data_IF_200587448303
#
_entry.id   IF_200587448303
#
_cell.length_a   1.000
_cell.length_b   1.000
_cell.length_c   1.000
_cell.angle_alpha   90.00
_cell.angle_beta   90.00
_cell.angle_gamma   90.00
#
_symmetry.space_group_name_H-M   'P 1'
#
loop_
_entity.id
_entity.type
_entity.pdbx_description
1 polymer ?
#
# COMPACT_ATOMS: atom_id res chain seq x y z
N UNK A 1 -0.77 16.42 -28.70
CA UNK A 1 0.25 16.91 -29.30
C UNK A 1 1.22 16.35 -28.81
N UNK A 2 2.23 15.89 -29.89
CA UNK A 2 3.18 15.62 -29.32
C UNK A 2 4.32 17.04 -28.64
N UNK A 3 4.72 16.98 -27.43
CA UNK A 3 5.43 17.62 -27.08
C UNK A 3 7.01 17.39 -27.10
N UNK A 4 7.40 19.15 -27.62
CA UNK A 4 8.91 19.12 -28.21
C UNK A 4 9.32 19.45 -27.05
N UNK A 5 10.83 17.88 -26.79
CA UNK A 5 12.01 17.69 -25.86
C UNK A 5 12.98 18.47 -26.75
N UNK A 6 13.42 19.32 -25.79
CA UNK A 6 14.49 20.03 -25.64
C UNK A 6 15.91 19.14 -25.77
N UNK A 7 17.32 19.14 -25.94
CA UNK A 7 18.23 18.75 -25.62
C UNK A 7 19.42 19.60 -25.31
N UNK A 8 19.84 18.83 -24.50
CA UNK A 8 21.46 19.61 -23.71
C UNK A 8 22.54 18.34 -23.31
N UNK A 9 23.46 18.89 -23.28
CA UNK A 9 25.02 18.55 -22.98
C UNK A 9 24.85 18.57 -21.48
N UNK A 10 25.33 17.08 -20.84
CA UNK A 10 25.43 17.04 -19.44
C UNK A 10 26.73 16.13 -19.54
N UNK A 11 27.90 16.42 -18.92
CA UNK A 11 28.88 15.77 -18.42
C UNK A 11 29.36 15.16 -20.30
N UNK A 12 29.39 14.97 -21.45
CA UNK A 12 29.22 14.86 -22.55
C UNK A 12 28.35 13.56 -22.81
N UNK A 13 26.96 13.82 -22.19
CA UNK A 13 25.83 13.11 -22.44
C UNK A 13 24.96 13.58 -22.63
N UNK A 14 23.75 13.39 -23.93
CA UNK A 14 22.45 13.73 -24.50
C UNK A 14 22.09 14.08 -23.34
N UNK A 15 20.90 14.88 -22.64
CA UNK A 15 20.40 14.92 -21.86
C UNK A 15 18.72 15.21 -21.84
N UNK A 16 17.76 15.05 -22.90
CA UNK A 16 16.47 15.57 -23.28
C UNK A 16 15.96 15.43 -22.73
N UNK A 17 14.75 16.92 -22.75
CA UNK A 17 13.92 17.57 -21.52
C UNK A 17 12.73 17.83 -21.92
N UNK A 18 12.15 18.16 -20.58
CA UNK A 18 10.54 18.79 -21.01
C UNK A 18 10.41 20.27 -20.57
N UNK A 19 10.75 21.39 -21.55
CA UNK A 19 11.42 22.90 -21.15
C UNK A 19 9.95 23.45 -20.52
N UNK A 20 8.96 22.61 -20.10
CA UNK A 20 7.43 23.25 -19.89
C UNK A 20 7.88 22.82 -18.10
N UNK A 21 8.71 21.81 -17.70
CA UNK A 21 8.91 21.11 -16.24
C UNK A 21 10.28 20.91 -15.74
N UNK A 22 11.16 21.43 -16.90
CA UNK A 22 12.17 21.65 -16.30
C UNK A 22 13.38 22.35 -16.73
N UNK A 23 14.26 23.39 -16.34
CA UNK A 23 14.96 23.57 -16.07
C UNK A 23 16.47 23.69 -16.26
N UNK A 24 17.59 24.23 -17.05
CA UNK A 24 18.91 23.77 -16.94
C UNK A 24 19.89 25.34 -15.89
N UNK A 25 20.00 24.77 -15.17
CA UNK A 25 21.25 26.16 -14.71
C UNK A 25 22.83 24.84 -14.02
N UNK A 26 23.50 26.10 -14.69
CA UNK A 26 25.24 25.39 -14.13
C UNK A 26 25.18 23.99 -15.07
N UNK A 27 25.03 23.52 -16.16
CA UNK A 27 25.44 22.44 -16.50
C UNK A 27 24.15 21.72 -15.98
N UNK A 28 23.54 21.25 -15.35
CA UNK A 28 21.98 20.49 -14.62
C UNK A 28 20.95 20.60 -14.85
N UNK A 29 20.10 19.76 -15.04
CA UNK A 29 18.43 19.58 -15.01
C UNK A 29 17.65 19.87 -13.41
N UNK A 30 16.89 20.78 -13.69
CA UNK A 30 15.61 21.19 -12.46
C UNK A 30 14.55 21.07 -12.57
N UNK A 31 14.08 20.29 -11.69
CA UNK A 31 12.80 20.66 -11.86
C UNK A 31 12.39 22.30 -11.61
N UNK A 32 11.14 22.41 -12.31
CA UNK A 32 10.69 23.87 -12.24
C UNK A 32 9.99 24.49 -10.95
N UNK A 33 9.27 22.94 -10.56
CA UNK A 33 8.24 23.04 -9.51
C UNK A 33 9.01 22.81 -7.89
N UNK A 34 10.09 22.35 -7.42
CA UNK A 34 10.42 22.08 -6.37
C UNK A 34 11.96 22.39 -6.62
N UNK A 35 12.36 22.62 -7.77
CA UNK A 35 13.97 23.00 -7.87
C UNK A 35 14.93 21.72 -7.78
N UNK A 36 14.12 20.92 -7.46
CA UNK A 36 15.66 19.84 -7.07
C UNK A 36 16.29 19.34 -8.22
N UNK A 37 17.57 18.96 -8.56
CA UNK A 37 18.11 18.00 -9.61
C UNK A 37 17.56 17.01 -10.40
N UNK A 38 17.12 17.03 -11.67
CA UNK A 38 16.62 15.88 -11.96
C UNK A 38 17.55 14.75 -12.90
N UNK A 39 18.78 15.55 -13.25
CA UNK A 39 20.28 14.79 -13.99
C UNK A 39 20.75 13.81 -12.70
N UNK A 40 21.07 12.62 -12.72
CA UNK A 40 21.52 12.03 -11.88
C UNK A 40 23.40 12.20 -12.54
N UNK A 41 24.13 11.42 -11.64
CA UNK A 41 25.90 11.12 -11.96
C UNK A 41 25.43 10.24 -13.27
N UNK A 42 26.77 11.29 -14.16
CA UNK A 42 26.97 10.01 -15.35
C UNK A 42 27.40 9.09 -14.72
N UNK A 43 27.28 7.66 -15.29
CA UNK A 43 28.17 6.21 -15.60
C UNK A 43 28.71 5.83 -16.44
N UNK A 44 29.66 5.25 -16.72
CA UNK A 44 30.15 4.85 -17.66
C UNK A 44 29.86 2.73 -17.74
N UNK A 45 29.20 2.18 -18.57
CA UNK A 45 28.56 1.03 -18.84
C UNK A 45 28.87 0.69 -20.42
N UNK A 46 29.41 -0.83 -20.21
CA UNK A 46 30.23 -1.23 -20.96
C UNK A 46 30.44 -0.58 -22.19
N UNK A 47 31.61 0.41 -21.92
CA UNK A 47 32.29 1.55 -22.73
C UNK A 47 31.65 2.83 -22.92
N UNK A 48 29.71 2.31 -22.51
CA UNK A 48 29.42 4.10 -22.70
C UNK A 48 28.73 4.53 -21.79
N UNK A 49 29.20 5.85 -21.98
CA UNK A 49 28.52 7.07 -20.85
C UNK A 49 27.05 7.25 -20.76
N UNK A 50 26.44 6.97 -19.51
CA UNK A 50 25.07 7.10 -19.69
C UNK A 50 24.59 8.42 -18.39
N UNK A 51 23.29 8.74 -18.60
CA UNK A 51 22.90 9.42 -17.50
C UNK A 51 21.81 8.88 -16.71
N UNK A 52 21.66 8.58 -15.98
CA UNK A 52 20.54 7.96 -14.49
C UNK A 52 19.13 9.75 -14.44
N UNK A 53 18.80 9.46 -14.68
CA UNK A 53 17.89 10.46 -14.21
C UNK A 53 17.01 10.11 -12.57
N UNK A 54 16.91 10.93 -12.13
CA UNK A 54 16.62 11.16 -10.70
C UNK A 54 15.19 11.93 -10.21
N UNK A 55 14.24 10.59 -9.89
CA UNK A 55 12.77 11.76 -9.20
C UNK A 55 12.83 12.39 -8.25
N UNK A 56 12.59 13.77 -9.21
CA UNK A 56 12.65 15.09 -8.02
C UNK A 56 11.62 14.61 -6.97
N UNK A 57 11.41 15.57 -5.69
CA UNK A 57 9.77 15.65 -4.56
C UNK A 57 8.75 15.31 -5.32
N UNK A 58 8.43 16.44 -6.57
CA UNK A 58 7.53 16.03 -6.87
C UNK A 58 6.86 14.72 -7.96
N UNK A 59 7.84 14.00 -8.11
CA UNK A 59 7.91 12.71 -8.72
C UNK A 59 7.68 12.25 -7.85
N UNK A 60 8.18 11.54 -6.59
CA UNK A 60 7.92 10.86 -5.42
C UNK A 60 7.11 11.34 -4.71
N UNK A 61 6.83 12.47 -4.68
CA UNK A 61 5.15 12.61 -3.82
C UNK A 61 4.09 11.90 -5.16
N UNK A 62 4.24 12.22 -6.53
CA UNK A 62 3.11 11.59 -7.32
C UNK A 62 3.12 10.25 -7.02
N UNK A 63 4.25 9.58 -7.33
CA UNK A 63 4.70 7.48 -6.78
C UNK A 63 3.86 7.51 -5.75
N UNK A 64 4.10 8.02 -4.54
CA UNK A 64 3.91 7.87 -2.77
C UNK A 64 2.14 7.99 -2.81
N UNK A 65 1.39 8.65 -3.89
CA UNK A 65 0.08 8.66 -4.10
C UNK A 65 -0.94 7.94 -4.72
N UNK A 66 -0.04 7.66 -5.45
CA UNK A 66 -0.43 6.71 -7.00
C UNK A 66 -0.42 5.24 -6.25
N UNK A 67 0.65 4.48 -5.43
CA UNK A 67 1.04 3.06 -4.21
C UNK A 67 0.41 3.67 -2.93
N UNK A 68 -0.59 4.86 -2.31
CA UNK A 68 -1.26 4.67 -2.24
C UNK A 68 -2.44 4.16 -2.29
N UNK A 69 -2.87 4.98 -3.24
CA UNK A 69 -3.82 4.81 -4.08
C UNK A 69 -4.32 3.77 -4.14
N UNK A 70 -3.57 3.19 -5.13
CA UNK A 70 -3.22 1.29 -5.43
C UNK A 70 -3.16 0.60 -4.09
N UNK A 71 -3.05 0.80 -2.97
CA UNK A 71 -3.23 -0.50 -2.05
C UNK A 71 -4.34 -0.30 -1.30
N UNK A 72 -5.36 1.17 -1.58
CA UNK A 72 -6.62 1.55 -1.16
C UNK A 72 -7.59 0.85 -1.85
N UNK A 73 -7.65 1.24 -2.93
CA UNK A 73 -7.98 -0.01 -3.75
C UNK A 73 -8.03 -1.71 -3.75
N UNK A 74 -6.97 -1.86 -3.75
CA UNK A 74 -6.81 -3.45 -3.09
C UNK A 74 -7.21 -3.94 -1.86
N UNK A 75 -7.08 -2.70 -0.75
CA UNK A 75 -7.79 -3.11 0.50
C UNK A 75 -8.94 -3.25 0.12
N UNK A 76 -10.04 -2.50 -0.40
CA UNK A 76 -11.68 -1.90 -0.80
C UNK A 76 -12.04 -3.08 -1.63
N UNK A 77 -11.21 -3.90 -2.71
CA UNK A 77 -11.26 -5.37 -3.52
C UNK A 77 -11.41 -6.53 -2.53
N UNK A 78 -10.25 -6.57 -1.64
CA UNK A 78 -10.45 -7.70 -0.74
C UNK A 78 -10.98 -7.80 0.24
N UNK A 79 -11.83 -6.28 0.74
CA UNK A 79 -13.21 -6.79 1.83
C UNK A 79 -14.12 -7.09 0.76
N UNK A 80 -14.38 -6.48 0.21
CA UNK A 80 -15.67 -6.92 -1.46
C UNK A 80 -15.55 -8.13 -1.45
N UNK A 81 -14.72 -8.71 -1.39
CA UNK A 81 -14.09 -10.46 -1.64
C UNK A 81 -14.53 -11.24 -0.44
N UNK A 82 -14.34 -10.92 0.66
CA UNK A 82 -14.16 -11.39 2.36
C UNK A 82 -15.61 -11.13 2.80
N UNK A 83 -16.06 -10.16 2.70
CA UNK A 83 -17.49 -9.80 3.45
C UNK A 83 -18.43 -9.72 2.24
N UNK A 84 -19.89 -10.17 3.15
CA UNK A 84 -20.77 -10.31 2.63
C UNK A 84 -21.92 -9.35 2.41
N UNK A 85 -21.51 -8.61 4.05
CA UNK A 85 -22.17 -6.77 4.12
C UNK A 85 -20.75 -6.17 4.34
N UNK A 86 -21.45 -4.70 4.03
CA UNK A 86 -20.66 -3.43 3.69
C UNK A 86 -20.60 -3.24 5.36
N UNK A 87 -21.50 -3.32 6.35
CA UNK A 87 -21.44 -3.14 7.64
C UNK A 87 -20.58 -3.71 8.32
N UNK A 88 -19.76 -5.14 7.98
CA UNK A 88 -18.98 -5.68 8.42
C UNK A 88 -17.15 -5.35 8.57
N UNK A 89 -17.41 -4.23 7.01
CA UNK A 89 -16.03 -3.80 6.89
C UNK A 89 -15.85 -2.27 7.85
N UNK A 90 -16.61 -2.41 8.99
CA UNK A 90 -16.71 -1.22 9.68
C UNK A 90 -16.17 -1.98 11.39
N UNK A 91 -16.27 -3.12 11.09
CA UNK A 91 -16.16 -4.46 12.57
C UNK A 91 -14.47 -4.33 12.99
N UNK A 92 -13.96 -2.90 13.28
CA UNK A 92 -12.58 -2.99 13.17
C UNK A 92 -12.39 -3.06 15.14
N UNK A 93 -10.89 -3.27 15.52
CA UNK A 93 -10.45 -3.51 17.25
C UNK A 93 -10.81 -2.16 17.75
N UNK A 94 -10.74 -0.56 16.49
CA UNK A 94 -11.23 0.75 17.03
C UNK A 94 -12.14 0.89 17.09
N UNK A 95 -12.93 0.21 16.39
CA UNK A 95 -14.68 0.42 16.70
C UNK A 95 -15.44 -0.71 17.87
N UNK A 96 -14.59 -1.60 18.43
CA UNK A 96 -14.79 -2.75 19.06
C UNK A 96 -15.58 -2.20 20.58
N UNK A 97 -16.91 -1.94 20.72
CA UNK A 97 -17.29 -0.98 21.87
C UNK A 97 -17.81 -1.65 22.84
N UNK A 98 -17.47 -3.62 22.77
CA UNK A 98 -17.08 -4.16 24.31
C UNK A 98 -16.22 -3.75 25.42
N UNK A 99 -16.16 -4.31 26.43
CA UNK A 99 -14.91 -4.18 27.27
C UNK A 99 -13.74 -4.88 27.03
N UNK A 100 -13.00 -4.59 27.26
CA UNK A 100 -11.69 -4.91 26.86
C UNK A 100 -11.26 -5.99 27.89
N UNK A 101 -11.24 -7.22 26.92
CA UNK A 101 -11.44 -8.57 27.87
C UNK A 101 -10.44 -9.43 27.14
N UNK A 102 -9.90 -10.62 27.42
CA UNK A 102 -8.91 -11.37 27.22
C UNK A 102 -9.15 -11.52 25.70
N UNK A 103 -10.64 -12.23 25.03
CA UNK A 103 -10.66 -12.27 23.74
C UNK A 103 -10.21 -11.32 22.78
N UNK A 104 -10.45 -10.06 23.00
CA UNK A 104 -9.90 -9.02 22.20
C UNK A 104 -8.38 -8.68 22.21
N UNK A 105 -8.02 -9.42 23.36
CA UNK A 105 -6.22 -9.31 23.61
C UNK A 105 -5.85 -9.93 22.72
N UNK A 106 -6.47 -11.49 22.82
CA UNK A 106 -5.55 -12.59 21.66
C UNK A 106 -6.03 -12.17 20.56
N UNK A 107 -7.30 -11.49 20.27
CA UNK A 107 -7.37 -11.25 18.75
C UNK A 107 -6.29 -10.06 18.29
N UNK A 108 -6.41 -9.24 19.38
CA UNK A 108 -5.27 -8.27 18.75
C UNK A 108 -3.40 -8.48 18.72
N UNK A 109 -3.28 -9.72 19.38
CA UNK A 109 -1.91 -10.65 19.65
C UNK A 109 -2.00 -11.67 18.19
N UNK A 110 -3.04 -12.25 17.68
CA UNK A 110 -2.94 -13.24 16.52
C UNK A 110 -2.82 -12.34 15.32
N UNK A 111 -3.25 -11.28 15.01
CA UNK A 111 -3.06 -10.40 13.99
C UNK A 111 -1.41 -9.50 14.04
N UNK A 112 -1.11 -9.44 15.32
CA UNK A 112 0.16 -8.68 15.50
C UNK A 112 1.20 -9.77 14.88
N UNK A 113 1.06 -10.93 15.30
CA UNK A 113 2.06 -12.06 15.30
C UNK A 113 1.79 -13.16 14.24
N UNK A 114 0.45 -12.18 13.27
CA UNK A 114 0.23 -13.42 12.15
C UNK A 114 1.03 -13.96 11.01
N UNK A 115 1.98 -13.82 10.88
CA UNK A 115 3.33 -14.42 10.28
C UNK A 115 3.66 -15.72 10.59
N UNK A 116 3.73 -15.44 12.31
CA UNK A 116 4.23 -16.75 12.76
C UNK A 116 3.47 -17.75 13.51
N UNK A 117 2.25 -17.15 13.45
CA UNK A 117 1.03 -17.80 13.77
C UNK A 117 1.07 -18.74 12.72
N UNK A 118 0.90 -18.13 11.15
CA UNK A 118 0.44 -18.94 9.84
C UNK A 118 1.84 -19.97 9.60
N UNK A 119 2.78 -19.81 9.51
CA UNK A 119 4.05 -20.72 9.84
C UNK A 119 3.64 -21.87 10.59
N UNK A 120 3.50 -21.26 11.89
CA UNK A 120 3.01 -22.44 12.75
C UNK A 120 1.66 -23.29 12.92
N UNK A 121 0.83 -23.09 11.60
CA UNK A 121 -0.20 -23.36 11.77
C UNK A 121 -1.58 -23.29 12.51
N UNK A 122 -1.04 -22.07 13.29
CA UNK A 122 -2.01 -21.64 14.48
C UNK A 122 -3.77 -21.21 14.37
N UNK A 123 -4.47 -21.68 15.21
CA UNK A 123 -5.93 -20.96 14.89
C UNK A 123 -6.38 -20.78 16.22
N UNK A 124 -7.38 -19.40 15.96
CA UNK A 124 -8.09 -19.05 17.13
C UNK A 124 -9.54 -19.56 16.89
N UNK A 125 -10.02 -20.41 18.34
CA UNK A 125 -11.72 -20.42 18.51
C UNK A 125 -12.42 -19.96 19.53
N UNK A 126 -13.39 -18.61 19.00
CA UNK A 126 -14.32 -18.48 20.07
C UNK A 126 -15.26 -18.98 19.98
N UNK A 127 -15.64 -18.90 21.29
CA UNK A 127 -17.05 -20.19 21.85
C UNK A 127 -17.46 -19.16 22.57
N UNK A 128 -18.99 -19.55 23.32
CA UNK A 128 -19.82 -19.03 24.02
C UNK A 128 -21.37 -18.43 23.80
N UNK A 129 -21.66 -17.81 24.33
CA UNK A 129 -23.45 -17.39 24.22
C UNK A 129 -23.64 -16.68 23.09
N UNK A 130 -24.88 -16.54 22.64
CA UNK A 130 -25.46 -16.02 21.48
C UNK A 130 -24.81 -14.32 21.67
N UNK A 131 -24.67 -13.83 20.74
CA UNK A 131 -24.62 -12.06 21.17
C UNK A 131 -23.39 -11.81 21.94
N UNK A 132 -22.74 -12.59 21.86
CA UNK A 132 -21.35 -12.17 23.05
C UNK A 132 -19.64 -11.59 21.91
N UNK A 133 -20.07 -11.51 20.64
CA UNK A 133 -19.54 -10.50 19.81
C UNK A 133 -18.82 -11.39 18.97
N UNK A 134 -18.29 -12.51 19.06
CA UNK A 134 -17.62 -13.49 18.49
C UNK A 134 -17.34 -13.29 17.06
N UNK A 135 -18.23 -13.28 16.16
CA UNK A 135 -18.12 -12.38 14.97
C UNK A 135 -17.67 -11.36 14.32
N UNK A 136 -18.31 -10.54 15.72
CA UNK A 136 -17.75 -9.42 15.09
C UNK A 136 -15.87 -9.56 15.56
N UNK A 137 -15.15 -9.99 16.41
CA UNK A 137 -14.03 -10.25 16.88
C UNK A 137 -13.26 -10.86 15.36
N UNK A 138 -14.17 -11.80 15.08
CA UNK A 138 -13.64 -12.38 13.59
C UNK A 138 -13.66 -11.79 12.43
N UNK A 139 -14.57 -10.79 12.69
CA UNK A 139 -14.53 -9.74 11.32
C UNK A 139 -13.03 -8.90 11.71
N UNK A 140 -13.58 -8.34 13.22
CA UNK A 140 -12.00 -7.44 13.60
C UNK A 140 -10.83 -8.05 12.68
N UNK A 141 -10.29 -8.96 13.62
CA UNK A 141 -9.26 -9.53 12.93
C UNK A 141 -9.15 -9.82 11.17
N UNK A 142 -10.26 -10.28 10.71
CA UNK A 142 -10.11 -10.03 8.70
C UNK A 142 -10.13 -9.08 8.83
N UNK A 143 -10.89 -7.67 8.94
CA UNK A 143 -10.35 -6.78 8.66
C UNK A 143 -8.60 -6.05 9.09
N UNK A 144 -8.20 -6.28 9.68
CA UNK A 144 -6.76 -5.76 10.47
C UNK A 144 -5.96 -7.11 9.03
N UNK A 145 -6.30 -7.71 9.08
CA UNK A 145 -5.57 -8.74 8.02
C UNK A 145 -5.02 -8.39 6.45
N UNK A 146 -6.53 -7.91 6.17
CA UNK A 146 -6.72 -7.11 5.05
C UNK A 146 -5.68 -5.95 5.02
N UNK A 147 -6.13 -5.02 5.57
CA UNK A 147 -5.55 -3.70 5.55
C UNK A 147 -3.41 -3.61 6.00
N UNK A 148 -3.67 -4.48 6.70
CA UNK A 148 -2.01 -4.67 7.10
C UNK A 148 -1.12 -5.40 6.61
N UNK A 149 -1.95 -6.78 5.94
CA UNK A 149 -1.01 -7.98 5.08
C UNK A 149 -1.28 -7.93 3.25
N UNK A 150 -2.29 -7.02 3.45
CA UNK A 150 -3.26 -7.15 2.30
C UNK A 150 -3.28 -8.74 1.60
N UNK A 151 -3.80 -9.67 2.50
CA UNK A 151 -3.95 -10.82 1.79
C UNK A 151 -5.69 -10.76 1.94
N UNK A 152 -5.97 -11.73 0.94
CA UNK A 152 -7.59 -12.82 0.79
C UNK A 152 -7.72 -13.44 2.20
N UNK A 153 -8.49 -13.15 3.10
CA UNK A 153 -9.88 -13.47 3.97
C UNK A 153 -10.88 -14.30 3.49
N UNK A 154 -11.95 -14.97 4.05
CA UNK A 154 -12.69 -15.68 3.43
C UNK A 154 -13.92 -15.85 4.91
N UNK A 155 -14.83 -15.12 4.99
CA UNK A 155 -15.54 -15.17 6.19
C UNK A 155 -16.67 -16.54 5.55
N UNK A 156 -17.23 -17.25 6.38
CA UNK A 156 -18.38 -18.16 5.47
C UNK A 156 -19.37 -18.56 6.65
N UNK A 157 -20.87 -18.24 6.70
CA UNK A 157 -21.57 -18.53 7.52
C UNK A 157 -22.40 -20.05 7.46
N UNK A 158 -21.99 -21.23 8.26
CA UNK A 158 -22.17 -22.48 8.02
C UNK A 158 -23.66 -22.60 8.21
N UNK A 159 -24.22 -21.86 8.43
CA UNK A 159 -25.65 -21.86 8.83
C UNK A 159 -26.94 -21.69 7.47
N UNK A 160 -25.75 -21.19 6.77
CA UNK A 160 -26.97 -20.70 5.23
C UNK A 160 -26.48 -21.48 4.26
N UNK A 161 -25.69 -22.90 4.16
CA UNK A 161 -25.24 -23.25 3.39
C UNK A 161 -25.87 -24.70 3.00
N UNK A 162 -27.03 -24.73 3.41
CA UNK A 162 -27.76 -25.46 3.30
C UNK A 162 -29.18 -25.16 2.60
N UNK A 163 -29.02 -24.59 1.65
CA UNK A 163 -29.75 -24.55 0.41
C UNK A 163 -29.81 -24.51 -0.93
#
# INVERSE_FOLDING_TARGET
MMKELEKVMIEDVEYSYDPEKEYIKDGHAFCKVCHERKDGKVMEFFGNKMLFRTSCKCDRDREAREKERQKQMEIERLKSSCFNSIIQWSYTFENYQGEENQSLIIAKNFVKDYEEMKKENIGLLFYGSVGSGKTYLACSIANSLIEQYQIGVKIRNFCTDYQ
#
